data_IF_487098519359
#
_entry.id   IF_487098519359
#
_cell.length_a   1.000
_cell.length_b   1.000
_cell.length_c   1.000
_cell.angle_alpha   90.00
_cell.angle_beta   90.00
_cell.angle_gamma   90.00
#
_symmetry.space_group_name_H-M   'P 1'
#
loop_
_entity.id
_entity.type
_entity.pdbx_description
1 polymer ?
#
# COMPACT_ATOMS: atom_id res chain seq x y z
N UNK A 1 -7.69 19.75 -1.26
CA UNK A 1 -7.12 19.65 -0.17
C UNK A 1 -6.16 18.09 -0.37
N UNK A 2 -5.20 18.45 -0.53
CA UNK A 2 -4.25 16.82 -0.63
C UNK A 2 -4.48 15.88 0.51
N UNK A 3 -5.11 15.15 0.21
CA UNK A 3 -4.90 13.85 1.17
C UNK A 3 -3.94 12.48 1.24
N UNK A 4 -2.63 12.47 1.51
CA UNK A 4 -1.77 11.27 1.21
C UNK A 4 -2.61 10.13 1.73
N UNK A 5 -3.97 10.27 2.64
CA UNK A 5 -3.98 8.75 2.81
C UNK A 5 -5.71 8.40 2.18
N UNK A 6 -6.57 7.39 2.01
CA UNK A 6 -7.56 7.54 1.48
C UNK A 6 -8.40 7.54 3.03
N UNK A 7 -9.73 8.07 2.68
CA UNK A 7 -11.09 8.31 4.15
C UNK A 7 -11.11 7.01 4.91
N UNK A 8 -10.77 5.74 4.53
CA UNK A 8 -11.07 4.97 4.98
C UNK A 8 -10.15 4.60 6.03
N UNK A 9 -9.05 5.04 6.31
CA UNK A 9 -7.53 4.72 6.50
C UNK A 9 -7.09 5.61 7.50
N UNK A 10 -6.88 5.17 8.99
CA UNK A 10 -5.99 6.29 9.65
C UNK A 10 -4.57 5.72 9.99
N UNK A 11 -3.37 6.37 11.12
CA UNK A 11 -2.47 6.19 11.31
C UNK A 11 -2.67 6.13 12.89
N UNK A 12 -1.78 4.89 13.41
CA UNK A 12 -2.32 5.17 14.80
C UNK A 12 -1.17 4.12 15.18
N UNK A 13 -0.83 4.36 16.46
CA UNK A 13 0.31 3.62 17.28
C UNK A 13 -0.22 1.47 16.81
N UNK A 14 0.77 1.17 16.30
CA UNK A 14 0.36 -0.33 16.19
C UNK A 14 1.31 -0.95 17.54
N UNK A 15 -0.07 -2.03 17.84
CA UNK A 15 0.96 -3.49 18.77
C UNK A 15 2.31 -4.01 17.61
N UNK A 16 2.33 -4.16 16.99
CA UNK A 16 3.51 -4.81 15.90
C UNK A 16 4.87 -3.88 15.84
N UNK A 17 4.75 -2.46 15.34
CA UNK A 17 5.35 -1.73 15.76
C UNK A 17 5.48 -0.29 15.06
N UNK A 18 6.11 0.87 16.26
CA UNK A 18 5.84 2.05 15.82
C UNK A 18 4.57 2.37 16.07
N UNK A 19 4.48 2.88 14.36
CA UNK A 19 3.10 3.70 13.72
C UNK A 19 2.76 2.89 12.74
N UNK A 20 1.33 2.32 12.38
CA UNK A 20 0.57 1.76 11.65
C UNK A 20 -0.44 2.00 10.76
N UNK A 21 -0.76 1.59 9.80
CA UNK A 21 -2.42 1.88 9.11
C UNK A 21 -3.04 0.81 9.63
N UNK A 22 -4.65 1.80 10.07
CA UNK A 22 -5.73 1.42 10.19
C UNK A 22 -7.10 1.46 9.98
N UNK A 23 -7.77 0.75 9.54
CA UNK A 23 -8.89 0.83 8.88
C UNK A 23 -9.96 1.84 9.69
N UNK A 24 -10.37 2.40 9.25
CA UNK A 24 -11.30 3.82 10.15
C UNK A 24 -12.84 3.42 9.72
N UNK A 25 -13.02 2.24 8.71
CA UNK A 25 -14.35 1.70 8.11
C UNK A 25 -13.88 0.59 7.97
N UNK A 26 -15.04 -0.17 7.92
CA UNK A 26 -15.19 -1.27 7.05
C UNK A 26 -14.77 -1.32 5.76
N UNK A 27 -13.87 -2.41 5.08
CA UNK A 27 -13.45 -2.05 4.03
C UNK A 27 -13.97 -3.41 3.06
N UNK A 28 -14.65 -3.42 2.41
CA UNK A 28 -14.41 -4.88 1.52
C UNK A 28 -13.17 -5.47 0.92
N UNK A 29 -13.21 -6.87 0.48
CA UNK A 29 -12.40 -7.34 -0.16
C UNK A 29 -12.35 -6.81 -1.58
N UNK A 30 -11.39 -6.89 -1.92
CA UNK A 30 -10.93 -6.18 -3.22
C UNK A 30 -10.53 -4.86 -3.17
N UNK A 31 -10.65 -4.02 -2.52
CA UNK A 31 -10.65 -2.72 -2.40
C UNK A 31 -9.18 -2.19 -2.95
N UNK A 32 -9.15 -1.24 -3.65
CA UNK A 32 -7.49 -0.41 -3.77
C UNK A 32 -7.37 0.65 -3.21
N UNK A 33 -6.57 0.18 -2.09
CA UNK A 33 -6.61 1.46 -1.10
C UNK A 33 -5.59 2.87 -1.99
N UNK A 34 -5.04 2.52 -3.19
CA UNK A 34 -4.41 3.43 -3.42
C UNK A 34 -2.68 3.17 -3.80
N UNK A 35 -2.24 4.07 -4.20
CA UNK A 35 -0.42 3.69 -4.70
C UNK A 35 0.43 3.55 -3.54
N UNK A 36 1.17 2.64 -3.36
CA UNK A 36 1.84 2.16 -2.32
C UNK A 36 3.48 3.21 -2.61
N UNK A 37 3.87 2.28 -3.81
CA UNK A 37 5.28 2.69 -4.23
C UNK A 37 5.21 2.76 -5.44
N UNK A 38 6.14 3.27 -6.37
CA UNK A 38 6.74 4.19 -7.18
C UNK A 38 7.78 4.02 -7.76
N UNK A 39 8.07 3.06 -8.79
CA UNK A 39 9.76 3.40 -9.75
C UNK A 39 9.59 3.95 -10.36
N UNK A 40 10.83 4.97 -10.46
CA UNK A 40 10.96 5.75 -11.59
C UNK A 40 12.72 5.29 -12.39
N UNK A 41 12.76 4.18 -13.18
CA UNK A 41 14.41 4.07 -13.26
C UNK A 41 15.05 3.13 -12.29
N UNK A 42 15.90 3.85 -11.40
CA UNK A 42 16.44 2.96 -10.50
C UNK A 42 15.90 3.61 -9.32
N UNK A 43 15.21 4.74 -9.16
CA UNK A 43 14.42 4.80 -7.87
C UNK A 43 13.46 4.56 -6.99
N UNK A 44 12.90 4.59 -6.28
CA UNK A 44 11.87 3.43 -5.56
C UNK A 44 11.40 4.93 -4.62
N UNK A 45 10.11 5.29 -4.70
CA UNK A 45 9.56 6.38 -3.57
C UNK A 45 8.47 5.39 -3.33
N UNK A 46 7.98 5.97 -1.79
CA UNK A 46 7.01 5.33 -1.39
C UNK A 46 6.26 6.62 -0.56
N UNK A 47 4.53 6.35 -1.29
CA UNK A 47 3.51 7.54 -0.36
C UNK A 47 3.56 6.77 0.99
N UNK A 48 2.65 7.55 1.93
CA UNK A 48 2.68 7.08 2.97
C UNK A 48 2.07 6.52 3.14
N UNK A 49 0.63 5.52 2.26
CA UNK A 49 0.42 4.16 2.52
C UNK A 49 1.45 2.83 2.63
N UNK A 50 2.83 3.37 1.63
CA UNK A 50 3.36 2.64 1.60
C UNK A 50 4.70 2.55 2.67
N UNK A 51 4.65 3.86 3.31
CA UNK A 51 5.92 4.28 4.36
C UNK A 51 4.58 3.78 5.83
N UNK A 52 3.98 3.72 5.88
CA UNK A 52 3.34 3.54 7.59
C UNK A 52 2.57 1.79 7.58
N UNK A 53 2.64 1.19 6.30
CA UNK A 53 2.13 -0.19 6.49
C UNK A 53 3.51 -1.29 7.21
N UNK A 54 2.55 -1.82 8.04
CA UNK A 54 3.62 -2.91 8.71
C UNK A 54 3.62 -4.02 8.18
N UNK A 55 4.37 -4.73 8.51
CA UNK A 55 4.96 -6.24 7.68
C UNK A 55 3.85 -7.36 8.66
N UNK A 56 2.61 -8.56 7.96
CA UNK A 56 2.81 -9.39 8.91
C UNK A 56 3.14 -11.03 7.51
N UNK A 57 2.66 -11.93 8.83
CA UNK A 57 2.93 -13.37 7.31
C UNK A 57 1.50 -13.69 7.46
N UNK A 58 0.88 -13.01 7.84
CA UNK A 58 -0.92 -12.87 7.60
C UNK A 58 -1.46 -11.75 7.10
N UNK A 59 -0.96 -11.48 5.95
CA UNK A 59 -1.22 -9.96 5.73
C UNK A 59 -3.03 -9.45 5.15
N UNK A 60 -3.61 -8.95 5.80
CA UNK A 60 -5.02 -8.68 5.01
C UNK A 60 -4.82 -7.78 3.76
N UNK A 61 -3.31 -7.52 3.25
CA UNK A 61 -3.66 -6.57 2.14
C UNK A 61 -2.26 -7.03 0.87
N UNK A 62 -2.54 -7.10 0.18
CA UNK A 62 -1.54 -7.70 -1.33
C UNK A 62 -0.90 -6.16 -1.97
N UNK A 63 0.31 -6.24 -2.35
CA UNK A 63 1.03 -4.99 -3.03
C UNK A 63 0.71 -5.83 -4.58
N UNK A 64 -0.05 -5.25 -5.54
CA UNK A 64 0.07 -5.59 -6.80
C UNK A 64 0.39 -4.29 -7.83
N UNK A 65 1.69 -5.10 -8.85
CA UNK A 65 2.22 -4.58 -9.78
C UNK A 65 1.37 -3.89 -10.71
N UNK A 66 1.49 -2.68 -11.38
CA UNK A 66 0.69 -2.14 -12.38
C UNK A 66 2.05 -1.52 -13.44
N UNK A 67 2.15 -2.11 -14.56
CA UNK A 67 2.94 -2.15 -15.47
C UNK A 67 2.18 -0.75 -16.21
N UNK A 68 2.97 0.16 -16.50
CA UNK A 68 2.68 1.44 -17.13
C UNK A 68 3.11 1.27 -18.58
N UNK A 69 2.29 0.90 -19.59
CA UNK A 69 2.76 0.75 -21.27
C UNK A 69 2.93 2.10 -21.32
N UNK A 70 3.84 2.89 -21.57
CA UNK A 70 4.21 4.24 -22.48
C UNK A 70 3.69 3.80 -23.45
N UNK A 71 2.79 4.59 -24.61
CA UNK A 71 2.22 3.95 -25.71
C UNK A 71 3.06 4.78 -26.82
N UNK A 72 3.79 5.93 -25.95
CA UNK A 72 4.54 6.88 -26.45
C UNK A 72 6.04 6.84 -27.26
N UNK A 73 5.90 5.37 -26.99
CA UNK A 73 7.67 4.63 -26.86
C UNK A 73 9.00 5.43 -25.83
N UNK A 74 8.72 6.41 -25.25
CA UNK A 74 9.27 6.99 -24.35
C UNK A 74 9.82 6.00 -23.11
N UNK A 75 11.34 5.72 -23.44
CA UNK A 75 12.02 4.36 -22.13
C UNK A 75 11.69 4.91 -20.99
N UNK A 76 10.81 5.35 -20.65
CA UNK A 76 10.04 5.35 -18.55
C UNK A 76 10.23 4.03 -18.08
N UNK A 77 10.91 3.53 -17.54
CA UNK A 77 10.66 2.08 -16.92
C UNK A 77 10.50 2.70 -15.85
N UNK A 78 8.73 2.47 -15.78
CA UNK A 78 8.41 2.67 -14.38
C UNK A 78 7.31 1.55 -14.06
N UNK A 79 7.20 1.75 -12.89
CA UNK A 79 6.14 0.61 -12.02
C UNK A 79 5.96 1.11 -11.35
N UNK A 80 4.17 0.95 -10.51
CA UNK A 80 3.45 1.27 -9.31
C UNK A 80 2.77 0.02 -8.69
N UNK A 81 2.68 0.41 -7.72
CA UNK A 81 2.54 -0.76 -6.73
C UNK A 81 1.33 -0.24 -6.34
N UNK A 82 -0.10 -1.11 -6.05
CA UNK A 82 -1.32 -0.63 -5.31
C UNK A 82 -1.37 -1.70 -4.16
N UNK A 83 -2.17 -1.05 -3.38
CA UNK A 83 -2.36 -1.90 -2.61
C UNK A 83 -3.94 -2.41 -2.45
N UNK A 84 -4.16 -3.89 -2.43
CA UNK A 84 -5.54 -4.40 -2.68
C UNK A 84 -5.45 -5.44 -1.61
N UNK A 85 -7.00 -5.27 -1.00
CA UNK A 85 -7.40 -5.43 0.36
C UNK A 85 -7.73 -7.45 -0.29
N UNK A 86 -7.24 -8.49 0.55
CA UNK A 86 -7.11 -10.01 0.13
C UNK A 86 -8.46 -10.07 1.18
N UNK A 87 -9.38 -9.43 1.26
CA UNK A 87 -10.46 -9.68 2.42
C UNK A 87 -11.52 -8.60 3.01
N UNK A 88 -12.57 -8.67 3.44
CA UNK A 88 -13.34 -7.82 4.12
C UNK A 88 -12.25 -7.46 5.55
N UNK A 89 -12.28 -6.42 5.86
CA UNK A 89 -11.71 -5.58 6.85
C UNK A 89 -12.37 -4.72 7.73
N UNK A 90 -12.42 -4.97 8.87
CA UNK A 90 -13.49 -4.38 9.88
C UNK A 90 -12.49 -3.09 10.84
N UNK A 91 -13.34 -2.08 10.88
CA UNK A 91 -13.42 -0.81 11.33
C UNK A 91 -12.26 -1.31 12.75
N UNK A 92 -11.19 -0.41 12.99
CA UNK A 92 -10.30 -0.80 13.84
C UNK A 92 -9.01 -1.96 13.55
N UNK A 93 -9.26 -2.82 12.23
CA UNK A 93 -8.26 -3.67 12.30
C UNK A 93 -6.90 -3.03 11.65
N UNK A 94 -6.00 -3.40 11.90
CA UNK A 94 -4.77 -2.90 11.26
C UNK A 94 -4.44 -3.28 9.86
N UNK A 95 -3.99 -2.43 9.13
CA UNK A 95 -3.46 -2.77 7.73
C UNK A 95 -2.10 -3.15 7.22
N UNK A 96 -1.91 -4.49 6.82
CA UNK A 96 -0.80 -5.37 6.75
C UNK A 96 -0.49 -5.59 5.49
N UNK A 97 0.39 -5.52 4.65
CA UNK A 97 1.00 -6.24 3.98
C UNK A 97 2.34 -7.43 4.14
N UNK A 98 2.83 -8.67 3.37
CA UNK A 98 4.26 -9.16 3.40
C UNK A 98 5.21 -8.27 2.79
N UNK A 99 6.10 -7.54 3.63
CA UNK A 99 7.19 -7.17 2.80
C UNK A 99 8.02 -7.96 1.97
N UNK A 100 8.24 -7.47 0.84
CA UNK A 100 8.79 -8.07 -0.38
C UNK A 100 10.39 -7.19 -0.76
N UNK A 101 10.30 -5.82 -0.58
CA UNK A 101 11.16 -5.06 -1.63
C UNK A 101 12.59 -4.89 -0.10
N UNK A 102 12.11 -5.29 1.04
CA UNK A 102 13.24 -5.65 1.55
C UNK A 102 13.61 -6.93 2.27
N UNK A 103 12.99 -7.74 1.49
CA UNK A 103 13.68 -8.66 1.90
C UNK A 103 14.76 -9.32 0.64
N UNK A 104 15.55 -9.18 0.86
CA UNK A 104 16.66 -9.51 -0.09
C UNK A 104 17.34 -10.81 -0.02
#
# INVERSE_FOLDING_TARGET
MYKPLPESLTIKTSGVHGLGLFADQKIMRGTNLGMSHLKLGDTLFRTPLGGFINHSNTPNVEKTVLLMVNEDKVKFDYKKWNLITLRDIKEGEEITIRYTFYNV
#
